data_IF_635483010518
#
_entry.id   IF_635483010518
#
_cell.length_a   1.000
_cell.length_b   1.000
_cell.length_c   1.000
_cell.angle_alpha   90.00
_cell.angle_beta   90.00
_cell.angle_gamma   90.00
#
_symmetry.space_group_name_H-M   'P 1'
#
loop_
_entity.id
_entity.type
_entity.pdbx_description
1 polymer ?
#
# COMPACT_ATOMS: atom_id res chain seq x y z
N UNK A 1 -13.32 -62.49 -0.94
CA UNK A 1 -13.19 -61.29 -2.20
C UNK A 1 -12.46 -59.53 -1.49
N UNK A 2 -11.41 -59.57 -1.46
CA UNK A 2 -10.73 -58.52 -1.06
C UNK A 2 -10.37 -57.41 -1.79
N UNK A 3 -11.13 -56.22 -2.54
CA UNK A 3 -10.69 -55.86 -3.48
C UNK A 3 -9.60 -54.50 -3.19
N UNK A 4 -8.30 -54.57 -3.42
CA UNK A 4 -7.20 -53.54 -3.31
C UNK A 4 -7.42 -52.73 -3.95
N UNK A 5 -7.69 -51.36 -2.86
CA UNK A 5 -7.84 -50.27 -3.45
C UNK A 5 -6.22 -49.28 -3.69
N UNK A 6 -5.83 -48.59 -5.15
CA UNK A 6 -4.58 -48.32 -5.94
C UNK A 6 -4.45 -47.06 -5.23
N UNK A 7 -3.57 -46.69 -4.70
CA UNK A 7 -2.30 -45.47 -5.02
C UNK A 7 -2.94 -44.21 -5.05
N UNK A 8 -2.52 -43.74 -3.86
CA UNK A 8 -2.00 -41.99 -3.75
C UNK A 8 -0.58 -42.08 -3.46
N UNK A 9 0.37 -42.31 -4.73
CA UNK A 9 1.84 -41.57 -4.77
C UNK A 9 1.86 -40.18 -4.19
N UNK A 10 2.56 -40.00 -2.85
CA UNK A 10 2.98 -38.91 -2.65
C UNK A 10 3.79 -38.68 -3.64
N UNK A 11 3.41 -37.48 -4.33
CA UNK A 11 4.46 -36.50 -5.05
C UNK A 11 5.40 -35.56 -3.61
N UNK A 12 6.83 -35.43 -4.18
CA UNK A 12 7.29 -34.79 -3.36
C UNK A 12 6.97 -33.46 -3.59
N UNK A 13 6.91 -32.78 -2.54
CA UNK A 13 6.71 -31.29 -2.07
C UNK A 13 7.46 -30.60 -2.77
N UNK A 14 7.51 -30.11 -3.54
CA UNK A 14 8.12 -28.99 -4.49
C UNK A 14 8.14 -27.75 -3.66
N UNK A 15 9.11 -27.64 -2.66
CA UNK A 15 9.26 -26.60 -2.20
C UNK A 15 9.90 -25.20 -3.43
N UNK A 16 8.96 -24.58 -4.14
CA UNK A 16 9.27 -23.54 -5.15
C UNK A 16 9.55 -21.97 -3.50
N UNK A 17 10.44 -21.54 -3.24
CA UNK A 17 10.49 -20.41 -2.99
C UNK A 17 9.71 -19.94 -2.68
N UNK A 18 8.91 -19.49 -1.72
CA UNK A 18 7.71 -18.52 -1.45
C UNK A 18 8.46 -17.25 -1.79
N UNK A 19 9.10 -16.77 -3.18
CA UNK A 19 9.21 -15.18 -2.99
C UNK A 19 7.93 -14.48 -2.75
N UNK A 20 7.57 -14.01 -1.90
CA UNK A 20 6.74 -12.96 -1.94
C UNK A 20 7.20 -11.91 -2.81
N UNK A 21 6.59 -11.65 -3.59
CA UNK A 21 6.29 -10.71 -4.75
C UNK A 21 6.30 -9.61 -4.03
N UNK A 22 7.73 -8.95 -3.78
CA UNK A 22 7.52 -7.46 -3.18
C UNK A 22 7.09 -6.84 -4.22
N UNK A 23 5.59 -6.35 -4.15
CA UNK A 23 5.05 -5.59 -4.64
C UNK A 23 5.80 -4.19 -4.04
N UNK A 24 6.70 -3.78 -4.74
CA UNK A 24 6.96 -2.89 -4.18
C UNK A 24 6.29 -1.54 -4.47
N UNK A 25 6.10 -1.14 -3.46
CA UNK A 25 5.02 0.43 -3.64
C UNK A 25 5.90 1.74 -4.24
N UNK A 26 5.57 1.86 -5.82
CA UNK A 26 5.98 3.02 -6.35
C UNK A 26 5.38 4.15 -6.03
N UNK A 27 5.89 4.88 -5.51
CA UNK A 27 5.24 6.63 -5.38
C UNK A 27 5.78 7.45 -6.08
N UNK A 28 4.98 8.71 -6.42
CA UNK A 28 5.64 9.56 -7.31
C UNK A 28 6.54 10.87 -5.83
N UNK A 29 7.56 10.92 -5.92
CA UNK A 29 8.19 11.66 -5.72
C UNK A 29 7.90 13.28 -5.82
N UNK A 30 7.32 14.06 -5.38
CA UNK A 30 6.99 15.68 -5.37
C UNK A 30 7.87 16.67 -4.86
N UNK A 31 8.07 17.86 -5.57
CA UNK A 31 8.90 18.79 -4.77
C UNK A 31 7.89 19.99 -4.32
N UNK A 32 8.19 21.15 -3.81
CA UNK A 32 7.01 21.99 -2.95
C UNK A 32 6.16 22.46 -3.74
N UNK A 33 5.54 22.33 -5.29
CA UNK A 33 5.05 23.06 -6.15
C UNK A 33 4.11 21.54 -6.14
N UNK A 34 4.43 20.40 -5.63
CA UNK A 34 3.27 19.20 -6.26
C UNK A 34 3.61 18.46 -7.75
N UNK A 35 4.86 19.05 -8.41
CA UNK A 35 5.31 18.73 -9.56
C UNK A 35 5.92 17.39 -8.93
N UNK A 36 6.11 16.22 -9.92
CA UNK A 36 6.28 15.30 -9.73
C UNK A 36 7.97 15.20 -10.35
N UNK A 37 8.61 14.84 -9.81
CA UNK A 37 10.26 15.06 -10.14
C UNK A 37 11.20 13.27 -9.62
N UNK A 38 10.41 12.72 -9.63
CA UNK A 38 10.93 11.34 -9.31
C UNK A 38 9.72 10.41 -9.15
N UNK A 39 10.38 8.81 -9.16
CA UNK A 39 9.80 7.89 -8.89
C UNK A 39 10.24 6.65 -8.10
N UNK A 40 9.72 7.06 -6.98
CA UNK A 40 10.73 5.69 -5.90
C UNK A 40 9.97 4.73 -5.58
N UNK A 41 10.39 3.40 -4.63
CA UNK A 41 10.06 3.13 -3.82
C UNK A 41 10.05 3.29 -2.41
N UNK A 42 8.26 3.27 -1.88
CA UNK A 42 8.02 3.99 -0.31
C UNK A 42 9.07 3.73 0.43
N UNK A 43 10.23 2.56 0.72
CA UNK A 43 11.59 2.74 1.32
C UNK A 43 11.98 3.38 1.27
N UNK A 44 12.61 3.43 -0.03
CA UNK A 44 13.59 4.44 -0.41
C UNK A 44 13.36 6.01 0.02
N UNK A 45 12.01 6.20 -0.71
CA UNK A 45 11.09 7.74 -0.01
C UNK A 45 11.05 7.34 1.55
N UNK A 46 10.59 7.34 2.40
CA UNK A 46 10.72 7.28 3.27
C UNK A 46 12.32 7.12 4.60
N UNK A 47 13.73 6.41 3.64
CA UNK A 47 14.40 6.52 3.92
C UNK A 47 15.20 7.86 3.85
N UNK A 48 14.69 8.42 3.20
CA UNK A 48 15.24 10.13 2.70
C UNK A 48 14.94 10.98 3.02
N UNK A 49 13.36 10.46 3.72
CA UNK A 49 12.98 12.27 4.05
C UNK A 49 11.97 12.73 2.93
N UNK A 50 11.46 12.02 1.44
CA UNK A 50 11.51 12.28 0.49
C UNK A 50 10.04 13.05 0.37
N UNK A 51 9.38 14.04 0.05
CA UNK A 51 7.80 14.23 -0.45
C UNK A 51 7.27 13.59 -1.58
N UNK A 52 6.38 12.90 -0.93
CA UNK A 52 5.28 12.44 -1.68
C UNK A 52 3.90 12.51 -1.27
N UNK A 53 2.74 12.23 -2.15
CA UNK A 53 1.73 12.21 -1.84
C UNK A 53 0.79 11.02 -0.71
N UNK A 54 -0.14 11.47 -0.18
CA UNK A 54 -0.84 10.53 0.87
C UNK A 54 -2.34 10.97 0.87
N UNK A 55 -2.98 10.60 1.00
CA UNK A 55 -4.42 10.66 1.00
C UNK A 55 -4.91 10.17 3.15
N UNK A 56 -5.68 11.07 3.46
CA UNK A 56 -6.16 10.92 4.55
C UNK A 56 -7.83 10.75 4.66
N UNK A 57 -8.45 9.90 5.07
CA UNK A 57 -9.74 10.35 5.43
C UNK A 57 -10.33 10.06 6.63
N UNK A 58 -11.35 10.70 7.03
CA UNK A 58 -11.66 10.92 8.11
C UNK A 58 -13.52 10.47 8.21
N UNK A 59 -14.07 9.62 9.06
CA UNK A 59 -15.23 8.77 9.15
C UNK A 59 -15.59 9.77 10.50
N UNK A 60 -16.80 10.08 10.07
CA UNK A 60 -17.37 10.71 11.43
C UNK A 60 -19.04 9.64 11.72
N UNK A 61 -19.24 9.66 12.73
CA UNK A 61 -20.74 9.24 13.02
C UNK A 61 -21.65 10.53 12.67
N UNK A 62 -22.94 9.80 13.15
CA UNK A 62 -24.03 10.57 13.63
C UNK A 62 -24.25 11.77 14.34
N UNK A 63 -23.37 11.55 15.55
CA UNK A 63 -23.44 12.60 16.50
C UNK A 63 -21.93 13.34 15.88
N UNK A 64 -21.18 13.44 15.23
CA UNK A 64 -20.07 14.38 14.39
C UNK A 64 -18.89 14.39 15.52
N UNK A 65 -18.90 12.76 16.00
CA UNK A 65 -17.95 12.30 16.18
C UNK A 65 -16.94 11.67 15.97
N UNK A 66 -15.62 11.55 15.62
CA UNK A 66 -14.66 11.13 14.28
C UNK A 66 -14.00 9.97 14.78
N UNK A 67 -13.75 8.48 14.22
CA UNK A 67 -13.30 7.66 14.46
C UNK A 67 -11.85 7.99 14.30
N UNK A 68 -11.05 7.60 15.15
CA UNK A 68 -9.45 7.50 14.69
C UNK A 68 -8.88 5.90 14.69
N UNK A 69 -8.12 5.31 14.09
CA UNK A 69 -7.63 3.97 13.63
C UNK A 69 -6.20 4.29 15.02
N UNK A 70 -6.25 2.71 15.75
CA UNK A 70 -4.93 3.03 16.16
C UNK A 70 -4.26 2.24 15.21
N UNK A 71 -2.88 2.60 15.30
CA UNK A 71 -1.48 1.43 14.08
C UNK A 71 -0.84 0.46 14.95
N UNK A 72 -1.35 -0.45 14.00
CA UNK A 72 -0.31 -1.70 14.87
C UNK A 72 0.90 -1.49 14.95
N UNK A 73 1.38 -2.13 15.85
CA UNK A 73 2.33 -1.98 16.69
C UNK A 73 3.85 -2.92 15.92
N UNK A 74 3.15 -3.87 14.61
CA UNK A 74 4.02 -4.30 13.32
C UNK A 74 4.58 -3.45 12.45
N UNK A 75 3.58 -2.05 12.39
CA UNK A 75 4.04 -0.99 11.16
C UNK A 75 5.44 0.19 11.47
N UNK A 76 5.79 -0.50 10.03
CA UNK A 76 7.39 0.16 10.47
C UNK A 76 7.09 1.63 10.76
N UNK A 77 6.48 2.18 10.23
CA UNK A 77 6.37 4.11 10.72
C UNK A 77 5.14 4.26 11.86
N UNK A 78 5.90 4.46 13.17
CA UNK A 78 4.62 5.60 14.12
C UNK A 78 3.95 3.78 14.77
N UNK A 79 4.47 2.86 15.08
CA UNK A 79 3.45 1.92 15.52
C UNK A 79 2.99 2.53 16.85
N UNK A 80 1.69 1.99 16.71
CA UNK A 80 0.67 1.97 17.98
C UNK A 80 0.40 3.49 18.25
N UNK A 81 0.67 4.53 17.28
CA UNK A 81 0.02 5.79 17.61
C UNK A 81 -1.53 5.64 17.15
N UNK A 82 -1.78 6.74 16.97
CA UNK A 82 -3.09 6.93 16.52
C UNK A 82 -3.18 7.40 15.30
N UNK A 83 -3.89 7.41 14.41
CA UNK A 83 -4.05 8.28 12.91
C UNK A 83 -5.23 8.33 12.60
N UNK A 84 -5.55 8.65 11.15
CA UNK A 84 -6.59 9.31 10.82
C UNK A 84 -7.92 8.23 10.50
N UNK A 85 -9.35 7.88 9.95
CA UNK A 85 -9.70 7.01 10.15
C UNK A 85 -9.39 5.34 8.76
N UNK A 86 -8.68 6.12 7.70
CA UNK A 86 -7.80 4.99 7.03
C UNK A 86 -6.71 6.35 6.41
N UNK A 87 -5.60 6.06 5.97
CA UNK A 87 -4.89 6.55 5.39
C UNK A 87 -4.02 5.64 4.58
N UNK A 88 -3.22 6.12 3.47
CA UNK A 88 -2.43 5.74 2.35
C UNK A 88 -1.52 6.37 1.41
N UNK A 89 -0.85 5.94 0.51
CA UNK A 89 0.01 6.81 -0.62
C UNK A 89 -0.80 6.77 -1.59
N UNK A 90 -0.40 7.84 -2.29
CA UNK A 90 -1.00 7.42 -3.94
C UNK A 90 -0.07 6.61 -4.93
N UNK A 91 -0.11 5.66 -5.43
CA UNK A 91 0.86 4.95 -6.57
C UNK A 91 0.65 5.86 -7.80
N UNK A 92 2.17 5.93 -8.14
CA UNK A 92 2.47 6.47 -9.64
C UNK A 92 1.55 6.23 -10.10
N UNK A 93 1.19 7.49 -10.83
CA UNK A 93 0.30 7.27 -11.81
C UNK A 93 -1.22 7.23 -11.77
N UNK A 94 -1.66 7.28 -10.21
CA UNK A 94 -3.01 7.24 -10.10
C UNK A 94 -3.52 8.69 -9.92
N UNK A 95 -3.04 9.64 -10.00
CA UNK A 95 -3.48 10.95 -10.25
C UNK A 95 -2.58 11.45 -10.76
N UNK A 96 -2.92 11.61 -12.11
CA UNK A 96 -2.44 12.89 -13.38
C UNK A 96 -2.99 13.97 -13.30
N UNK A 97 -2.53 15.17 -12.57
CA UNK A 97 -3.15 16.81 -12.87
C UNK A 97 -2.75 16.84 -14.12
N UNK A 98 -2.24 16.76 -15.42
CA UNK A 98 -2.37 16.91 -16.85
C UNK A 98 -3.35 16.41 -17.25
N UNK A 99 -4.50 15.19 -16.94
CA UNK A 99 -5.19 14.55 -17.74
C UNK A 99 -6.40 15.89 -17.07
N UNK A 100 -6.84 16.52 -15.80
CA UNK A 100 -7.65 17.18 -15.38
C UNK A 100 -7.63 18.21 -16.29
N UNK A 101 -6.65 18.93 -16.04
CA UNK A 101 -5.48 20.35 -17.08
C UNK A 101 -6.52 20.48 -18.93
N UNK A 102 -7.21 18.99 -19.33
CA UNK A 102 -6.86 18.78 -20.36
C UNK A 102 -8.37 18.41 -20.59
N UNK A 103 -9.47 18.47 -19.71
CA UNK A 103 -10.49 18.15 -19.86
C UNK A 103 -11.54 19.87 -19.61
N UNK A 104 -10.67 20.67 -19.27
CA UNK A 104 -11.34 22.07 -19.11
C UNK A 104 -10.76 23.42 -20.60
N UNK A 105 -11.64 22.78 -21.72
CA UNK A 105 -11.35 23.70 -23.23
C UNK A 105 -12.67 23.94 -23.14
#
# INVERSE_FOLDING_TARGET
MTAATPSRRHKPFLTVGDKSVEHHELLDVVDDNDEVIAIKTRGEIHARGLMHRSVHILVFNSRGEVFLQKRSLSKDEQPGKWDSSAAGHVDSGEFDLATLSATAS
#
